data_IF_012978205402
#
_entry.id   IF_012978205402
#
_cell.length_a   1.000
_cell.length_b   1.000
_cell.length_c   1.000
_cell.angle_alpha   90.00
_cell.angle_beta   90.00
_cell.angle_gamma   90.00
#
_symmetry.space_group_name_H-M   'P 1'
#
loop_
_entity.id
_entity.type
_entity.pdbx_description
1 polymer ?
#
# COMPACT_ATOMS: atom_id res chain seq x y z
N UNK A 1 -1.26 20.62 -14.41
CA UNK A 1 -1.31 19.86 -15.37
C UNK A 1 -2.28 18.48 -14.98
N UNK A 2 -3.27 18.18 -15.45
CA UNK A 2 -4.51 17.30 -14.96
C UNK A 2 -4.11 15.89 -16.25
N UNK A 3 -3.83 14.39 -15.94
CA UNK A 3 -3.53 13.50 -16.62
C UNK A 3 -4.96 12.39 -16.48
N UNK A 4 -6.24 13.17 -15.61
CA UNK A 4 -7.34 12.72 -15.98
C UNK A 4 -7.69 11.09 -16.02
N UNK A 5 -6.83 10.49 -14.83
CA UNK A 5 -6.53 9.51 -14.05
C UNK A 5 -5.76 8.16 -14.64
N UNK A 6 -5.39 8.46 -16.19
CA UNK A 6 -5.22 7.77 -17.45
C UNK A 6 -3.78 7.65 -17.33
N UNK A 7 -3.30 6.48 -16.73
CA UNK A 7 -1.89 6.00 -16.41
C UNK A 7 -0.75 6.23 -17.91
N UNK A 8 -1.32 5.86 -19.06
CA UNK A 8 -0.09 6.66 -20.07
C UNK A 8 0.11 7.63 -19.98
N UNK A 9 -1.11 8.59 -19.81
CA UNK A 9 -1.37 10.11 -20.07
C UNK A 9 -0.39 10.69 -18.64
N UNK A 10 0.07 9.86 -17.80
CA UNK A 10 0.42 10.91 -16.45
C UNK A 10 2.26 10.44 -17.31
N UNK A 11 2.68 9.69 -18.03
CA UNK A 11 3.99 9.91 -18.69
C UNK A 11 4.09 10.25 -19.62
N UNK A 12 3.25 10.94 -20.41
CA UNK A 12 3.48 11.99 -21.69
C UNK A 12 2.89 13.68 -21.05
N UNK A 13 2.56 13.39 -19.84
CA UNK A 13 2.52 14.95 -19.56
C UNK A 13 3.55 15.03 -18.49
N UNK A 14 4.30 13.98 -18.05
CA UNK A 14 5.71 14.12 -16.94
C UNK A 14 6.93 14.46 -18.06
N UNK A 15 6.66 14.01 -19.83
CA UNK A 15 7.80 14.33 -20.80
C UNK A 15 7.14 15.80 -20.93
N UNK A 16 5.95 16.03 -21.11
CA UNK A 16 5.72 17.64 -22.08
C UNK A 16 6.75 18.48 -20.42
N UNK A 17 6.04 17.78 -19.04
CA UNK A 17 6.80 19.60 -18.21
C UNK A 17 8.29 19.25 -18.05
N UNK A 18 8.59 17.65 -18.58
CA UNK A 18 10.39 18.54 -18.72
C UNK A 18 11.02 18.58 -19.27
N UNK A 19 10.40 18.13 -20.97
CA UNK A 19 11.11 18.29 -21.88
C UNK A 19 10.62 19.73 -22.57
N UNK A 20 9.33 20.59 -22.17
CA UNK A 20 9.22 21.27 -23.08
C UNK A 20 9.16 22.60 -22.69
N UNK A 21 8.11 22.43 -21.26
CA UNK A 21 7.93 23.21 -20.29
C UNK A 21 9.23 23.56 -19.29
N UNK A 22 9.78 22.64 -19.04
CA UNK A 22 11.34 22.99 -18.43
C UNK A 22 11.52 22.87 -16.97
N UNK A 23 10.34 22.01 -16.19
CA UNK A 23 10.25 22.53 -14.86
C UNK A 23 11.08 22.27 -14.42
N UNK A 24 11.44 22.55 -13.10
CA UNK A 24 12.71 22.40 -12.37
C UNK A 24 12.38 20.87 -11.38
N UNK A 25 10.85 20.49 -11.17
CA UNK A 25 10.75 19.66 -10.35
C UNK A 25 9.12 20.03 -10.20
N UNK A 26 8.88 17.78 -10.05
CA UNK A 26 7.36 17.66 -10.53
C UNK A 26 7.28 17.20 -8.85
N UNK A 27 5.67 17.82 -8.14
CA UNK A 27 5.26 17.39 -6.97
C UNK A 27 4.11 16.55 -7.97
N UNK A 28 3.78 15.31 -7.67
CA UNK A 28 2.20 14.65 -8.14
C UNK A 28 2.66 13.76 -7.88
N UNK A 29 1.18 12.55 -8.47
CA UNK A 29 1.55 10.99 -8.56
C UNK A 29 0.41 11.13 -7.31
N UNK A 30 -0.68 10.12 -7.24
CA UNK A 30 -1.61 9.96 -5.69
C UNK A 30 -1.09 8.44 -5.93
N UNK A 31 -1.80 7.63 -6.66
CA UNK A 31 -1.34 6.20 -6.87
C UNK A 31 -0.04 5.42 -7.34
N UNK A 32 0.41 4.09 -6.49
CA UNK A 32 1.33 3.74 -7.27
C UNK A 32 2.01 3.29 -8.80
N UNK A 33 0.30 3.34 -9.03
CA UNK A 33 0.06 2.82 -10.75
C UNK A 33 0.64 4.22 -11.60
N UNK A 34 0.19 5.39 -10.99
CA UNK A 34 0.64 6.29 -11.71
C UNK A 34 1.97 7.09 -11.34
N UNK A 35 2.75 6.68 -10.16
CA UNK A 35 4.34 6.76 -9.69
C UNK A 35 5.06 6.26 -10.50
N UNK A 36 4.65 4.96 -10.81
CA UNK A 36 5.33 3.52 -11.81
C UNK A 36 5.09 3.82 -12.95
N UNK A 37 4.12 4.56 -13.17
CA UNK A 37 4.28 5.44 -14.99
C UNK A 37 5.03 6.31 -15.69
N UNK A 38 5.23 7.41 -14.32
CA UNK A 38 5.96 8.41 -14.38
C UNK A 38 7.72 7.93 -14.47
N UNK A 39 8.01 7.14 -13.62
CA UNK A 39 9.04 6.75 -13.10
C UNK A 39 10.53 6.59 -13.98
N UNK A 40 9.98 5.56 -14.93
CA UNK A 40 10.94 5.58 -16.24
C UNK A 40 11.17 7.22 -16.84
N UNK A 41 10.04 7.79 -17.14
CA UNK A 41 10.52 9.10 -18.08
C UNK A 41 11.15 9.67 -16.90
N UNK A 42 10.87 10.01 -15.26
CA UNK A 42 11.70 11.20 -14.69
C UNK A 42 13.03 10.54 -14.35
N UNK A 43 13.23 9.28 -14.62
CA UNK A 43 14.66 8.77 -14.39
C UNK A 43 15.55 8.90 -16.05
N UNK A 44 14.73 8.87 -17.32
CA UNK A 44 15.05 9.11 -18.53
C UNK A 44 15.73 10.14 -19.21
N UNK A 45 14.79 11.57 -18.53
CA UNK A 45 15.04 13.03 -18.69
C UNK A 45 15.50 13.31 -17.59
N UNK A 46 16.44 12.93 -16.58
CA UNK A 46 17.04 13.33 -15.35
C UNK A 46 15.99 14.31 -14.02
N UNK A 47 14.93 14.03 -14.73
CA UNK A 47 13.90 14.73 -13.40
C UNK A 47 13.88 14.73 -12.19
N UNK A 48 13.05 15.26 -11.85
CA UNK A 48 13.03 15.31 -10.36
C UNK A 48 11.57 14.94 -9.72
N UNK A 49 11.14 14.40 -9.02
CA UNK A 49 9.81 13.59 -8.61
C UNK A 49 9.51 13.65 -7.11
N UNK A 50 8.46 14.52 -6.47
CA UNK A 50 8.40 14.63 -4.92
C UNK A 50 6.48 13.54 -5.17
N UNK A 51 7.15 12.49 -4.75
CA UNK A 51 5.92 11.65 -4.22
C UNK A 51 5.32 12.17 -2.64
N UNK A 52 4.07 12.93 -2.82
CA UNK A 52 3.96 13.09 -1.55
C UNK A 52 2.99 12.12 -0.50
N UNK A 53 2.53 11.59 -1.10
CA UNK A 53 1.79 10.11 -0.69
C UNK A 53 2.57 8.76 0.26
N UNK A 54 1.47 8.08 0.81
CA UNK A 54 2.01 6.90 1.70
C UNK A 54 2.46 5.96 0.52
N UNK A 55 3.30 5.24 0.45
CA UNK A 55 3.58 4.33 -0.20
C UNK A 55 4.56 2.87 0.05
N UNK A 56 4.60 1.90 -0.95
CA UNK A 56 4.36 0.51 -0.21
C UNK A 56 6.22 0.08 -0.04
N UNK A 57 6.56 1.20 0.15
CA UNK A 57 8.17 0.63 -0.27
C UNK A 57 8.66 -0.56 -1.26
N UNK A 58 9.96 -0.93 -1.20
CA UNK A 58 10.26 -1.73 -1.87
C UNK A 58 10.80 -1.10 -3.57
N UNK A 59 11.01 0.48 -3.54
CA UNK A 59 11.12 0.77 -4.96
C UNK A 59 12.15 2.06 -4.44
N UNK A 60 13.09 2.33 -5.10
CA UNK A 60 14.65 3.32 -5.05
C UNK A 60 14.95 4.11 -6.11
N UNK A 61 14.70 5.22 -6.36
CA UNK A 61 15.11 6.15 -7.42
C UNK A 61 15.89 7.42 -7.18
N UNK A 62 16.90 7.78 -7.79
CA UNK A 62 17.79 8.87 -7.31
C UNK A 62 16.91 10.20 -7.99
N UNK A 63 16.07 9.75 -8.52
CA UNK A 63 14.91 11.00 -8.75
C UNK A 63 13.63 11.17 -8.42
N UNK A 64 13.24 10.10 -7.24
CA UNK A 64 12.12 10.52 -6.63
C UNK A 64 12.58 10.61 -5.42
N UNK A 65 12.18 11.75 -4.50
CA UNK A 65 11.77 11.80 -3.32
C UNK A 65 10.84 11.20 -2.55
N UNK A 66 10.38 10.44 -1.60
CA UNK A 66 9.47 9.30 -0.98
C UNK A 66 8.82 10.77 0.32
N UNK A 67 8.11 11.30 0.04
CA UNK A 67 7.56 12.15 1.30
C UNK A 67 6.81 12.18 2.23
N UNK A 68 6.08 10.91 1.72
CA UNK A 68 4.94 10.22 2.22
C UNK A 68 5.18 8.95 3.17
N UNK A 69 4.98 8.70 3.89
CA UNK A 69 4.83 7.50 4.86
C UNK A 69 5.53 5.89 4.31
N UNK A 70 6.44 5.52 4.67
CA UNK A 70 6.85 4.11 4.54
C UNK A 70 6.61 3.10 5.25
N UNK A 71 5.75 1.96 4.92
CA UNK A 71 5.72 0.57 6.15
C UNK A 71 6.20 0.63 7.36
N UNK A 72 7.36 0.91 7.45
CA UNK A 72 7.88 1.11 9.32
C UNK A 72 7.31 2.28 9.74
N UNK A 73 6.59 3.35 8.92
CA UNK A 73 6.17 4.62 9.65
C UNK A 73 4.44 4.39 10.01
N UNK A 74 4.15 3.38 9.58
CA UNK A 74 2.39 3.64 9.14
C UNK A 74 2.02 1.88 9.40
N UNK A 75 2.28 1.37 8.20
CA UNK A 75 1.91 -0.06 8.68
C UNK A 75 2.28 -1.13 9.93
N UNK A 76 3.69 -1.21 10.19
CA UNK A 76 4.49 -2.41 10.98
C UNK A 76 3.97 -1.45 12.28
N UNK A 77 4.36 -0.38 12.99
CA UNK A 77 3.46 0.06 14.33
C UNK A 77 1.85 -0.18 14.32
N UNK A 78 1.38 -0.01 13.45
CA UNK A 78 -0.43 -0.52 13.47
C UNK A 78 -0.31 -2.25 13.79
N UNK A 79 0.90 -3.19 13.37
CA UNK A 79 0.31 -4.46 13.67
C UNK A 79 1.12 -4.19 15.00
N UNK A 80 2.44 -3.62 15.11
CA UNK A 80 2.70 -4.04 16.86
C UNK A 80 1.64 -3.45 17.98
N UNK A 81 1.17 -2.27 17.48
CA UNK A 81 0.41 -1.71 18.51
C UNK A 81 -0.84 -2.96 18.68
N UNK A 82 -1.85 -3.66 17.46
CA UNK A 82 -2.78 -4.99 17.81
C UNK A 82 -2.18 -6.13 18.13
N UNK A 83 -0.85 -6.65 18.02
CA UNK A 83 -0.24 -7.47 18.75
C UNK A 83 0.25 -7.19 20.30
N UNK A 84 0.24 -5.79 21.11
CA UNK A 84 0.51 -4.95 21.81
C UNK A 84 -0.75 -5.35 23.34
N UNK A 85 -0.30 -5.78 24.32
CA UNK A 85 -1.42 -6.09 25.68
C UNK A 85 -2.80 -4.95 25.07
N UNK A 86 -2.44 -3.47 25.18
CA UNK A 86 -3.30 -2.74 24.70
C UNK A 86 -4.22 -2.54 23.36
N UNK A 87 -3.91 -2.97 22.37
CA UNK A 87 -4.26 -3.31 21.20
C UNK A 87 -5.03 -4.89 20.91
N UNK A 88 -5.18 -5.30 22.25
CA UNK A 88 -6.04 -6.77 22.27
C UNK A 88 -4.97 -8.01 22.34
N UNK A 89 -3.86 -7.82 22.02
CA UNK A 89 -2.84 -8.98 22.27
C UNK A 89 -3.15 -9.86 20.74
N UNK A 90 -3.38 -9.73 19.73
CA UNK A 90 -3.29 -10.48 18.64
C UNK A 90 -2.25 -11.32 19.01
N UNK A 91 -2.47 -12.85 18.22
CA UNK A 91 -1.56 -13.80 17.72
C UNK A 91 -1.79 -14.17 16.50
N UNK A 92 -2.32 -13.76 16.03
CA UNK A 92 -2.58 -14.34 14.50
C UNK A 92 -3.36 -13.21 13.68
N UNK A 93 -3.30 -12.97 12.46
CA UNK A 93 -3.34 -11.76 11.27
C UNK A 93 -4.14 -12.06 10.22
N UNK A 94 -5.28 -11.68 9.84
CA UNK A 94 -5.53 -11.16 8.54
C UNK A 94 -5.35 -10.38 7.60
N UNK A 95 -4.59 -10.23 6.85
CA UNK A 95 -3.84 -9.42 6.13
C UNK A 95 -4.97 -8.84 4.96
N UNK A 96 -5.71 -8.01 5.09
CA UNK A 96 -6.51 -7.63 4.14
C UNK A 96 -6.42 -6.48 3.17
N UNK A 97 -6.27 -6.53 2.09
CA UNK A 97 -5.91 -5.44 1.26
C UNK A 97 -7.03 -5.42 -0.18
N UNK A 98 -7.21 -4.56 -0.94
CA UNK A 98 -7.59 -4.32 -2.07
C UNK A 98 -6.55 -4.83 -3.25
N UNK A 99 -6.86 -5.61 -4.12
CA UNK A 99 -6.26 -6.36 -5.54
C UNK A 99 -5.53 -4.88 -5.79
N UNK A 100 -4.59 -4.47 -5.55
CA UNK A 100 -3.85 -3.47 -5.89
C UNK A 100 -1.71 -3.80 -5.19
N UNK A 101 -1.07 -2.66 -5.89
CA UNK A 101 0.30 -2.65 -5.79
C UNK A 101 0.42 -2.14 -4.33
N UNK A 102 -0.17 -1.54 -4.14
CA UNK A 102 0.04 -0.87 -3.18
C UNK A 102 0.04 -1.52 -1.71
N UNK A 103 -1.41 -2.68 -1.74
CA UNK A 103 -1.64 -3.54 -0.48
C UNK A 103 -1.21 -4.78 -0.43
N UNK A 104 -0.96 -5.32 -1.51
CA UNK A 104 -0.08 -6.15 -1.87
C UNK A 104 1.35 -6.30 -1.35
N UNK A 105 2.36 -5.18 -1.75
CA UNK A 105 3.72 -5.26 -1.54
C UNK A 105 3.55 -4.62 0.25
N UNK A 106 2.89 -3.98 0.86
CA UNK A 106 2.61 -3.80 2.41
C UNK A 106 2.73 -5.22 2.88
N UNK A 107 1.58 -5.76 2.58
CA UNK A 107 0.78 -6.90 2.95
C UNK A 107 2.15 -8.18 3.12
N UNK A 108 3.09 -8.15 1.94
CA UNK A 108 4.45 -9.22 1.42
C UNK A 108 5.47 -8.71 2.86
N UNK A 109 5.10 -7.24 2.90
CA UNK A 109 6.34 -6.33 4.06
C UNK A 109 5.63 -7.25 5.68
N UNK A 110 4.38 -7.01 5.51
CA UNK A 110 3.76 -7.64 7.21
C UNK A 110 3.97 -8.80 6.82
N UNK A 111 3.70 -9.72 6.32
CA UNK A 111 4.01 -10.84 6.57
C UNK A 111 5.38 -11.84 7.04
N UNK A 112 6.33 -10.76 6.67
CA UNK A 112 7.55 -10.98 6.77
C UNK A 112 8.29 -10.33 8.34
N UNK A 113 7.70 -9.04 8.06
CA UNK A 113 7.20 -8.84 9.70
C UNK A 113 7.09 -9.45 10.70
N UNK A 114 5.68 -10.07 10.72
CA UNK A 114 5.27 -10.98 11.74
C UNK A 114 5.74 -12.41 11.66
N UNK A 115 6.02 -12.85 10.66
CA UNK A 115 7.32 -13.69 11.11
C UNK A 115 8.58 -13.41 11.59
N UNK A 116 9.06 -12.39 11.91
CA UNK A 116 10.08 -12.18 12.33
C UNK A 116 10.00 -12.04 13.91
N UNK A 117 8.86 -11.34 13.92
CA UNK A 117 8.45 -11.68 15.41
C UNK A 117 7.99 -13.18 15.72
N UNK A 118 7.74 -14.34 15.30
CA UNK A 118 7.83 -15.52 15.33
C UNK A 118 6.25 -16.03 15.44
N UNK A 119 5.45 -15.18 14.23
CA UNK A 119 3.96 -15.65 14.30
C UNK A 119 4.26 -16.48 13.57
N UNK A 120 3.25 -18.34 13.06
CA UNK A 120 3.88 -18.83 12.20
C UNK A 120 2.60 -18.32 10.76
N UNK A 121 3.29 -18.58 9.63
CA UNK A 121 2.74 -18.61 8.50
C UNK A 121 1.22 -19.22 8.85
N UNK A 122 0.88 -20.27 9.53
CA UNK A 122 -0.55 -20.58 9.37
C UNK A 122 -1.48 -20.04 10.32
N UNK A 123 -1.14 -19.10 11.17
CA UNK A 123 -1.51 -17.91 12.15
C UNK A 123 -1.55 -16.33 11.49
N UNK A 124 -1.44 -16.62 10.03
CA UNK A 124 -1.32 -15.39 8.93
C UNK A 124 -2.03 -15.72 8.13
N UNK A 125 -3.37 -15.88 7.20
CA UNK A 125 -3.78 -15.41 6.36
C UNK A 125 -3.65 -13.64 5.55
N UNK A 126 -4.43 -13.93 4.19
CA UNK A 126 -4.48 -12.93 3.24
C UNK A 126 -5.14 -12.76 2.18
N UNK A 127 -6.46 -12.13 2.47
CA UNK A 127 -7.33 -11.57 1.65
C UNK A 127 -7.42 -10.48 0.34
N UNK A 128 -7.73 -10.54 -0.98
CA UNK A 128 -7.28 -9.15 -1.42
C UNK A 128 -9.12 -9.42 -2.42
N UNK A 129 -9.49 -8.22 -2.41
CA UNK A 129 -10.87 -7.77 -2.24
C UNK A 129 -10.68 -7.22 -4.12
N UNK A 130 -10.97 -7.19 -5.26
CA UNK A 130 -11.35 -6.44 -6.07
C UNK A 130 -11.09 -4.95 -6.43
N UNK A 131 -10.60 -4.05 -6.66
CA UNK A 131 -10.64 -2.49 -6.87
C UNK A 131 -11.78 -2.14 -7.24
N UNK A 132 -12.36 -1.23 -5.86
CA UNK A 132 -13.36 -0.94 -6.45
C UNK A 132 -14.93 -1.50 -5.93
N UNK A 133 -15.02 -3.13 -5.05
CA UNK A 133 -15.80 -3.78 -4.37
C UNK A 133 -16.01 -3.38 -3.27
N UNK A 134 -17.20 -3.26 -2.80
CA UNK A 134 -17.62 -2.74 -1.22
C UNK A 134 -18.38 -3.52 -1.15
N UNK A 135 -18.44 -5.34 -1.84
CA UNK A 135 -19.22 -6.42 -0.99
C UNK A 135 -18.16 -6.89 -0.11
N UNK A 136 -18.51 -6.40 1.54
CA UNK A 136 -17.62 -6.60 2.60
C UNK A 136 -18.31 -8.07 3.25
N UNK A 137 -19.32 -8.10 3.14
CA UNK A 137 -20.24 -9.26 3.93
C UNK A 137 -19.48 -10.94 3.31
N UNK A 138 -18.72 -11.31 1.89
CA UNK A 138 -17.92 -12.59 1.94
C UNK A 138 -17.09 -12.33 2.67
N UNK A 139 -15.97 -11.36 2.66
CA UNK A 139 -14.61 -10.80 3.40
C UNK A 139 -15.08 -11.56 5.11
N UNK A 140 -15.95 -10.30 5.65
CA UNK A 140 -16.44 -10.70 7.16
C UNK A 140 -16.69 -12.12 7.88
N UNK A 141 -17.32 -12.69 6.64
CA UNK A 141 -17.67 -14.53 7.03
C UNK A 141 -16.27 -15.09 6.78
N UNK A 142 -15.53 -14.72 5.69
CA UNK A 142 -14.01 -15.62 6.15
C UNK A 142 -12.93 -15.35 7.09
N UNK A 143 -12.84 -13.70 7.14
CA UNK A 143 -12.11 -13.66 8.97
C UNK A 143 -13.03 -14.09 9.73
N UNK A 144 -14.02 -14.28 10.03
CA UNK A 144 -14.26 -14.76 11.28
C UNK A 144 -14.31 -16.24 11.04
N UNK A 145 -14.14 -17.49 10.26
CA UNK A 145 -14.08 -18.74 10.17
C UNK A 145 -12.49 -19.10 10.53
N UNK A 146 -11.94 -17.60 10.08
CA UNK A 146 -10.15 -18.26 10.18
C UNK A 146 -9.65 -18.32 11.76
N UNK A 147 -10.38 -17.64 12.32
CA UNK A 147 -9.87 -17.60 14.13
C UNK A 147 -10.69 -18.83 14.74
N UNK A 148 -10.84 -20.16 14.29
CA UNK A 148 -11.00 -21.46 14.91
C UNK A 148 -10.41 -21.37 16.14
N UNK A 149 -10.47 -21.27 17.66
CA UNK A 149 -9.55 -21.31 18.71
C UNK A 149 -9.53 -20.33 19.34
N UNK A 150 -8.63 -20.49 20.42
CA UNK A 150 -8.51 -19.25 21.68
C UNK A 150 -7.68 -17.86 20.79
N UNK A 151 -6.97 -18.30 20.25
CA UNK A 151 -6.06 -17.09 19.70
C UNK A 151 -6.78 -15.75 19.48
N UNK A 152 -6.65 -14.72 19.85
CA UNK A 152 -6.81 -13.12 19.22
C UNK A 152 -6.49 -12.97 17.76
N UNK A 153 -7.25 -12.89 16.88
CA UNK A 153 -6.88 -12.29 15.64
C UNK A 153 -7.14 -10.86 15.63
N UNK A 154 -5.95 -10.06 14.33
CA UNK A 154 -5.86 -9.13 14.10
C UNK A 154 -6.12 -8.80 13.01
N UNK A 155 -6.73 -7.88 11.93
CA UNK A 155 -7.25 -7.98 10.86
C UNK A 155 -6.53 -6.22 10.45
N UNK A 156 -5.59 -6.50 10.21
CA UNK A 156 -4.86 -5.38 9.45
C UNK A 156 -5.86 -4.80 8.18
N UNK A 157 -6.42 -3.95 7.69
CA UNK A 157 -6.54 -3.34 6.28
C UNK A 157 -6.11 -2.50 5.65
N UNK A 158 -5.55 -2.71 4.70
CA UNK A 158 -4.58 -1.85 3.07
C UNK A 158 -6.04 -1.59 2.03
N UNK A 159 -7.06 -1.17 2.71
CA UNK A 159 -8.05 -0.39 1.66
C UNK A 159 -8.53 0.83 1.72
N UNK A 160 -8.68 1.33 0.67
CA UNK A 160 -9.43 2.50 1.11
C UNK A 160 -11.03 2.84 0.76
N UNK A 161 -11.91 3.00 -0.25
CA UNK A 161 -13.17 3.10 0.20
C UNK A 161 -13.93 2.01 0.67
N UNK A 162 -13.41 0.57 0.49
CA UNK A 162 -14.23 -0.47 0.94
C UNK A 162 -13.78 -0.76 2.65
N UNK A 163 -13.18 0.19 3.50
CA UNK A 163 -12.94 0.28 4.70
C UNK A 163 -14.66 0.29 5.34
N UNK A 164 -15.13 1.13 4.68
CA UNK A 164 -16.83 2.11 5.30
C UNK A 164 -17.68 1.20 5.70
N UNK A 165 -17.88 -0.32 4.62
CA UNK A 165 -18.73 -1.02 5.07
C UNK A 165 -18.25 -2.36 5.82
N UNK A 166 -17.05 -2.55 5.54
CA UNK A 166 -16.22 -3.73 6.83
C UNK A 166 -16.42 -3.30 8.03
#
# INVERSE_FOLDING_TARGET
>A
VDPASNWPLFAEKTKQLLGQDKVAVIFGCWTSVSRKSVLPVVEEMNGLLFYPVQYEGEELSKNVFYTGAAPNQQAIPAVDYLMSKAGGGAKRCVLLGTDYFHPGTTNKILRAYLKSKGVKDTDVDEKYTPYGDSDQQRIVVVVKKFPQGAKKTGVPTIQGDPNTPF
#
